data_IF_878930186231
#
_entry.id   IF_878930186231
#
_cell.length_a   1.000
_cell.length_b   1.000
_cell.length_c   1.000
_cell.angle_alpha   90.00
_cell.angle_beta   90.00
_cell.angle_gamma   90.00
#
_symmetry.space_group_name_H-M   'P 1'
#
loop_
_entity.id
_entity.type
_entity.pdbx_description
1 polymer ?
#
# COMPACT_ATOMS: atom_id res chain seq x y z
N UNK A 1 27.48 60.99 52.56
CA UNK A 1 28.70 60.35 52.07
C UNK A 1 28.21 58.64 52.03
N UNK A 2 27.35 58.16 51.15
CA UNK A 2 27.08 57.11 50.58
C UNK A 2 28.38 56.35 49.68
N UNK A 3 28.46 55.23 50.40
CA UNK A 3 30.18 54.28 50.04
C UNK A 3 28.91 52.99 49.10
N UNK A 4 29.83 53.03 47.89
CA UNK A 4 28.99 52.36 46.86
C UNK A 4 30.12 50.62 47.00
N UNK A 5 29.53 50.05 47.18
CA UNK A 5 30.02 48.56 47.68
C UNK A 5 30.42 48.06 45.99
N UNK A 6 31.51 47.61 44.92
CA UNK A 6 31.55 47.41 43.93
C UNK A 6 31.60 45.45 44.25
N UNK A 7 30.69 45.02 43.87
CA UNK A 7 30.65 43.39 43.90
C UNK A 7 30.94 42.70 42.97
N UNK A 8 32.09 42.24 42.99
CA UNK A 8 33.07 41.43 42.08
C UNK A 8 32.19 39.77 41.80
N UNK A 9 31.42 39.89 40.35
CA UNK A 9 30.80 38.52 39.97
C UNK A 9 32.10 38.09 39.47
N UNK A 10 31.91 36.83 40.26
CA UNK A 10 33.15 35.52 39.21
C UNK A 10 32.27 34.27 38.73
N UNK A 11 32.32 34.66 37.43
CA UNK A 11 31.84 33.72 36.51
C UNK A 11 32.73 32.60 36.76
N UNK A 12 32.09 31.69 37.56
CA UNK A 12 32.73 29.93 37.41
C UNK A 12 31.92 29.47 35.93
N UNK A 13 33.11 29.52 34.73
CA UNK A 13 32.76 28.83 33.74
C UNK A 13 32.98 26.87 33.86
N UNK A 14 32.26 26.49 34.02
CA UNK A 14 32.18 25.18 34.11
C UNK A 14 32.43 24.39 33.02
N UNK A 15 33.84 24.26 31.81
CA UNK A 15 33.92 23.47 30.83
C UNK A 15 33.03 22.25 31.06
N UNK A 16 31.87 21.86 30.53
CA UNK A 16 31.52 20.46 30.14
C UNK A 16 32.69 19.78 29.22
N UNK A 17 33.48 19.20 29.43
CA UNK A 17 34.12 18.18 28.98
C UNK A 17 33.32 17.23 27.98
N UNK A 18 32.71 17.63 27.13
CA UNK A 18 31.91 16.85 26.64
C UNK A 18 32.30 15.13 25.84
N UNK A 19 32.69 13.90 26.72
CA UNK A 19 32.76 12.93 26.60
C UNK A 19 33.16 12.70 24.78
N UNK A 20 34.29 12.74 24.04
CA UNK A 20 34.77 12.24 23.13
C UNK A 20 34.56 10.57 23.33
N UNK A 21 33.59 9.76 22.29
CA UNK A 21 33.74 8.75 22.50
C UNK A 21 34.72 8.56 21.53
N UNK A 22 36.13 7.88 22.12
CA UNK A 22 37.22 7.18 20.82
C UNK A 22 36.18 6.57 19.57
N UNK A 23 36.54 6.95 18.52
CA UNK A 23 35.55 6.83 17.70
C UNK A 23 36.01 4.82 17.37
N UNK A 24 35.44 3.93 17.89
CA UNK A 24 35.24 2.82 17.56
C UNK A 24 35.43 2.24 16.27
N UNK A 25 36.90 2.29 15.83
CA UNK A 25 36.78 1.69 14.40
C UNK A 25 37.15 -0.09 14.37
N UNK A 26 35.94 -0.55 15.00
CA UNK A 26 36.13 -1.96 14.71
C UNK A 26 35.44 -2.15 13.79
N UNK A 27 36.02 -3.42 13.08
CA UNK A 27 35.05 -3.76 11.56
C UNK A 27 33.93 -3.71 11.73
N UNK A 28 33.01 -4.25 13.05
CA UNK A 28 31.29 -4.21 13.27
C UNK A 28 30.82 -3.01 13.17
N UNK A 29 31.81 -2.00 13.72
CA UNK A 29 30.80 -0.58 13.67
C UNK A 29 30.78 -0.15 12.36
N UNK A 30 32.24 0.16 11.60
CA UNK A 30 32.22 0.25 10.37
C UNK A 30 31.35 -0.46 9.42
N UNK A 31 30.62 -1.09 10.16
CA UNK A 31 29.97 -2.70 9.20
C UNK A 31 28.40 -1.88 9.63
N UNK A 32 27.75 -1.41 10.88
CA UNK A 32 27.11 -1.04 11.07
C UNK A 32 26.60 -0.27 10.58
N UNK A 33 27.90 1.43 10.21
CA UNK A 33 27.85 2.50 9.68
C UNK A 33 27.36 2.78 8.08
N UNK A 34 28.10 1.73 7.44
CA UNK A 34 27.35 1.28 6.67
C UNK A 34 26.12 0.56 5.94
N UNK A 35 25.80 -0.28 7.21
CA UNK A 35 24.14 -0.63 6.77
C UNK A 35 23.20 0.71 6.61
N UNK A 36 23.69 1.76 7.91
CA UNK A 36 22.85 2.71 8.10
C UNK A 36 22.74 3.69 7.27
N UNK A 37 23.99 3.67 6.17
CA UNK A 37 24.09 4.61 5.20
C UNK A 37 23.41 4.02 4.00
N UNK A 38 23.24 2.71 4.17
CA UNK A 38 22.80 1.85 2.84
C UNK A 38 20.81 1.67 3.32
N UNK A 39 20.61 1.42 4.64
CA UNK A 39 19.17 1.73 5.23
C UNK A 39 18.57 3.39 4.49
N UNK A 40 19.21 4.50 4.68
CA UNK A 40 18.76 6.04 4.79
C UNK A 40 18.47 5.95 3.17
N UNK A 41 19.59 5.53 2.29
CA UNK A 41 19.10 5.79 0.70
C UNK A 41 18.07 5.08 0.35
N UNK A 42 17.82 3.16 0.86
CA UNK A 42 16.55 2.75 0.64
C UNK A 42 15.41 3.93 0.83
N UNK A 43 15.39 4.32 2.27
CA UNK A 43 13.93 4.72 2.82
C UNK A 43 13.92 6.27 1.47
N UNK A 44 15.02 6.89 1.41
CA UNK A 44 15.08 8.12 0.51
C UNK A 44 14.50 7.56 -1.21
N UNK A 45 14.88 6.34 -1.24
CA UNK A 45 14.04 5.74 -2.99
C UNK A 45 12.77 5.83 -2.41
N UNK A 46 12.36 4.92 -1.92
CA UNK A 46 11.34 4.63 -1.25
C UNK A 46 10.21 6.39 -1.17
N UNK A 47 10.56 7.25 -0.34
CA UNK A 47 10.32 8.76 -0.90
C UNK A 47 10.05 9.61 -1.75
N UNK A 48 11.10 8.75 -2.84
CA UNK A 48 11.07 9.40 -4.37
C UNK A 48 10.25 8.69 -5.10
N UNK A 49 10.28 7.52 -4.93
CA UNK A 49 9.06 6.46 -5.45
C UNK A 49 7.54 7.32 -5.33
N UNK A 50 6.95 7.60 -3.79
CA UNK A 50 5.70 8.10 -4.01
C UNK A 50 5.96 9.01 -4.24
N UNK A 51 6.37 10.28 -4.28
CA UNK A 51 6.08 11.29 -4.53
C UNK A 51 6.29 11.41 -6.43
N UNK A 52 6.89 10.43 -6.99
CA UNK A 52 6.84 10.61 -8.32
C UNK A 52 5.56 10.01 -8.76
N UNK A 53 5.28 9.11 -8.64
CA UNK A 53 4.01 8.73 -8.56
C UNK A 53 2.52 9.28 -8.41
N UNK A 54 3.14 10.65 -7.07
CA UNK A 54 2.05 11.22 -7.05
C UNK A 54 1.59 12.54 -7.85
N UNK A 55 3.18 12.85 -8.44
CA UNK A 55 3.29 13.66 -9.58
C UNK A 55 2.66 13.59 -10.98
N UNK A 56 2.16 12.04 -11.72
CA UNK A 56 1.51 11.86 -12.21
C UNK A 56 0.01 11.45 -11.76
N UNK A 57 -0.34 11.64 -10.90
CA UNK A 57 -1.45 11.23 -10.76
C UNK A 57 -2.44 12.59 -11.46
N UNK A 58 -3.91 11.37 -11.90
CA UNK A 58 -5.04 12.82 -12.77
C UNK A 58 -5.29 13.69 -11.86
N UNK A 59 -5.45 14.87 -12.13
CA UNK A 59 -5.67 16.26 -11.90
C UNK A 59 -7.13 16.01 -10.99
N UNK A 60 -7.84 15.30 -11.73
CA UNK A 60 -9.40 15.60 -11.92
C UNK A 60 -9.66 14.27 -10.91
N UNK A 61 -9.42 13.06 -10.84
CA UNK A 61 -9.73 11.95 -10.25
C UNK A 61 -8.83 11.64 -8.80
N UNK A 62 -7.57 12.14 -9.13
CA UNK A 62 -6.27 11.92 -7.85
C UNK A 62 -5.96 10.68 -8.50
N UNK A 63 -6.44 9.98 -8.67
CA UNK A 63 -6.11 8.32 -8.90
C UNK A 63 -4.70 8.15 -9.78
N UNK A 64 -3.82 7.70 -9.72
CA UNK A 64 -2.20 6.89 -10.72
C UNK A 64 -2.48 6.32 -11.92
N UNK A 65 -2.30 6.33 -13.13
CA UNK A 65 -2.09 5.78 -14.25
C UNK A 65 -1.54 4.28 -13.89
N UNK A 66 -2.05 3.44 -14.91
CA UNK A 66 -1.28 2.31 -15.00
C UNK A 66 -0.06 2.16 -15.49
N UNK A 67 0.17 3.38 -15.93
CA UNK A 67 2.06 3.51 -16.59
C UNK A 67 1.75 4.57 -16.92
N UNK A 68 3.62 5.62 -17.08
CA UNK A 68 3.75 7.00 -17.62
C UNK A 68 4.51 6.88 -19.11
N UNK A 69 3.99 5.70 -19.54
CA UNK A 69 4.48 5.89 -20.87
C UNK A 69 3.30 5.73 -21.83
N UNK A 70 2.69 4.99 -21.71
CA UNK A 70 1.11 4.44 -22.52
C UNK A 70 -0.03 4.60 -22.09
N UNK A 71 -1.20 4.46 -22.35
CA UNK A 71 -2.20 4.50 -22.13
C UNK A 71 -2.63 4.76 -20.55
N UNK A 72 -3.56 6.49 -20.63
CA UNK A 72 -3.60 7.60 -19.46
C UNK A 72 -4.91 6.51 -19.00
N UNK A 73 -4.90 5.17 -18.16
CA UNK A 73 -6.08 5.10 -17.57
C UNK A 73 -5.91 4.91 -16.23
N UNK A 74 -6.41 4.19 -14.94
CA UNK A 74 -6.15 3.22 -13.92
C UNK A 74 -6.71 1.68 -13.93
N UNK A 75 -6.06 1.09 -13.36
CA UNK A 75 -7.11 -0.35 -13.49
C UNK A 75 -6.41 -0.93 -12.62
N UNK A 76 -6.69 -2.00 -11.87
CA UNK A 76 -6.79 -2.83 -10.63
C UNK A 76 -5.32 -3.70 -10.78
N UNK A 77 -4.75 -4.06 -12.08
CA UNK A 77 -3.46 -4.32 -11.80
C UNK A 77 -2.49 -3.62 -11.60
N UNK A 78 -1.93 -3.03 -12.37
CA UNK A 78 -0.57 -2.22 -12.45
C UNK A 78 -1.41 -0.58 -11.41
N UNK A 79 -1.86 -0.23 -11.84
CA UNK A 79 -2.20 1.15 -11.17
C UNK A 79 -2.50 0.78 -9.36
N UNK A 80 -2.93 -0.65 -9.22
CA UNK A 80 -3.84 -0.88 -7.77
C UNK A 80 -3.14 -1.91 -7.35
N UNK A 81 -2.51 -3.15 -7.93
CA UNK A 81 -1.69 -4.14 -7.19
C UNK A 81 -0.35 -3.61 -7.21
N UNK A 82 -0.05 -3.15 -8.37
CA UNK A 82 1.36 -2.90 -8.29
C UNK A 82 2.67 -1.83 -7.91
N UNK A 83 1.34 -0.80 -7.77
CA UNK A 83 1.64 0.56 -7.05
C UNK A 83 1.15 1.14 -5.58
N UNK A 84 -0.25 1.59 -5.69
CA UNK A 84 -0.78 2.29 -4.78
C UNK A 84 -0.61 1.44 -3.53
N UNK A 85 -0.15 0.11 -3.25
CA UNK A 85 -0.38 -0.66 -2.22
C UNK A 85 1.33 -0.33 -1.02
N UNK A 86 2.22 -0.34 -2.09
CA UNK A 86 3.64 0.17 -1.84
C UNK A 86 3.89 1.57 -1.63
N UNK A 87 2.97 2.59 -1.74
CA UNK A 87 3.30 3.81 -1.72
C UNK A 87 2.47 4.11 -0.40
N UNK A 88 1.01 3.61 0.12
CA UNK A 88 0.77 3.48 1.21
C UNK A 88 1.48 2.80 2.48
N UNK A 89 2.47 1.72 2.38
CA UNK A 89 3.33 1.26 3.16
C UNK A 89 4.53 2.30 3.00
N UNK A 90 4.64 2.56 1.97
CA UNK A 90 6.33 3.54 1.95
C UNK A 90 5.88 4.81 2.93
N UNK A 91 4.53 5.37 2.46
CA UNK A 91 4.09 6.55 3.00
C UNK A 91 4.12 6.16 4.75
N UNK A 92 3.17 5.15 5.04
CA UNK A 92 3.15 4.90 6.36
C UNK A 92 4.18 5.21 7.45
N UNK A 93 5.53 4.48 6.80
CA UNK A 93 6.82 4.96 7.42
C UNK A 93 7.11 6.25 7.32
N UNK A 94 7.08 7.06 6.48
CA UNK A 94 7.65 8.10 5.67
C UNK A 94 7.39 9.50 5.95
N UNK A 95 6.09 9.46 5.42
CA UNK A 95 5.08 10.80 5.39
C UNK A 95 3.77 10.57 5.94
N UNK A 96 3.51 10.61 7.44
CA UNK A 96 2.46 10.17 8.08
C UNK A 96 1.07 10.97 7.66
N UNK A 97 1.29 12.65 7.16
CA UNK A 97 0.37 13.14 6.74
C UNK A 97 -0.05 12.97 5.67
N UNK A 98 0.72 12.24 4.41
CA UNK A 98 0.51 12.01 3.44
C UNK A 98 -0.16 10.79 3.35
N UNK A 99 -0.55 8.95 4.26
CA UNK A 99 -0.70 8.32 4.45
C UNK A 99 -2.41 8.85 5.46
N UNK A 100 -2.45 9.70 6.25
CA UNK A 100 -3.58 9.86 6.64
C UNK A 100 -4.30 10.62 6.04
N UNK A 101 -3.99 11.29 4.70
CA UNK A 101 -4.54 12.08 3.82
C UNK A 101 -4.64 11.92 2.16
N UNK A 102 -3.75 12.49 1.74
CA UNK A 102 -3.71 11.80 0.14
C UNK A 102 -4.51 10.82 -0.07
N UNK A 103 -3.51 9.63 0.62
CA UNK A 103 -3.69 7.91 0.02
C UNK A 103 -4.81 7.45 0.56
N UNK A 104 -5.45 7.55 1.60
CA UNK A 104 -6.91 8.03 2.11
C UNK A 104 -7.82 8.33 1.38
N UNK A 105 -7.95 9.04 0.63
CA UNK A 105 -8.49 9.80 -0.15
C UNK A 105 -8.67 9.16 -1.32
N UNK A 106 -7.66 8.27 -2.01
CA UNK A 106 -7.28 8.01 -3.03
C UNK A 106 -8.34 6.49 -3.25
N UNK A 107 -8.15 6.01 -1.75
CA UNK A 107 -8.37 4.63 -1.80
C UNK A 107 -10.36 4.69 -1.77
N UNK A 108 -10.68 6.26 -1.14
CA UNK A 108 -11.85 6.54 -1.66
C UNK A 108 -12.79 6.67 -2.93
N UNK A 109 -11.40 7.06 -3.69
CA UNK A 109 -11.96 7.50 -4.75
C UNK A 109 -11.86 6.77 -5.73
N UNK A 110 -10.86 5.67 -5.59
CA UNK A 110 -11.22 4.54 -6.49
C UNK A 110 -12.25 3.80 -5.72
N UNK A 111 -12.44 3.00 -4.92
CA UNK A 111 -13.68 2.38 -5.00
C UNK A 111 -14.98 3.36 -5.46
N UNK A 112 -15.37 4.57 -5.32
CA UNK A 112 -16.14 5.24 -5.88
C UNK A 112 -16.46 5.09 -7.29
N UNK A 113 -15.23 5.28 -8.03
CA UNK A 113 -15.00 5.63 -9.68
C UNK A 113 -14.94 4.41 -10.04
N UNK A 114 -14.35 3.29 -9.83
CA UNK A 114 -13.79 1.96 -9.91
C UNK A 114 -14.37 1.03 -9.84
N UNK A 115 -15.62 0.67 -9.23
CA UNK A 115 -16.38 -0.42 -8.35
C UNK A 115 -17.36 -0.50 -9.41
N UNK A 116 -17.37 -1.56 -10.81
CA UNK A 116 -18.38 -1.69 -11.87
C UNK A 116 -19.84 -2.78 -11.34
N UNK A 117 -19.09 -3.66 -10.50
CA UNK A 117 -20.32 -5.17 -10.21
C UNK A 117 -19.79 -5.09 -8.90
N UNK A 118 -20.76 -4.39 -7.96
CA UNK A 118 -20.64 -4.75 -6.27
C UNK A 118 -19.18 -3.69 -5.84
N UNK A 119 -18.45 -4.67 -5.42
CA UNK A 119 -16.80 -4.52 -5.16
C UNK A 119 -15.86 -4.74 -6.04
N UNK A 120 -15.86 -5.59 -7.01
CA UNK A 120 -15.27 -5.63 -8.69
C UNK A 120 -15.00 -4.23 -8.79
N UNK A 121 -13.50 -3.62 -9.12
CA UNK A 121 -13.10 -2.43 -9.88
C UNK A 121 -13.23 -3.44 -11.41
N UNK A 122 -13.25 -1.82 -12.16
CA UNK A 122 -12.74 -2.28 -13.97
C UNK A 122 -11.90 -0.67 -14.03
N UNK A 123 -11.15 -0.81 -15.32
CA UNK A 123 -10.65 0.52 -15.58
C UNK A 123 -11.19 1.61 -16.15
N UNK A 124 -10.67 2.13 -15.71
CA UNK A 124 -10.89 3.78 -15.45
C UNK A 124 -10.40 4.47 -16.40
N UNK A 125 -10.66 5.57 -17.70
CA UNK A 125 -10.18 6.19 -18.38
C UNK A 125 -10.09 7.34 -17.73
N UNK A 126 -8.93 8.06 -17.59
CA UNK A 126 -9.13 9.99 -17.22
C UNK A 126 -9.60 10.58 -17.99
N UNK A 127 -9.28 10.37 -19.07
CA UNK A 127 -9.89 11.78 -20.35
C UNK A 127 -11.67 11.97 -20.31
N UNK A 128 -12.28 10.45 -20.53
CA UNK A 128 -13.57 10.56 -20.66
C UNK A 128 -14.37 10.38 -19.34
N UNK A 129 -13.40 10.36 -18.04
CA UNK A 129 -13.97 9.93 -16.56
C UNK A 129 -15.19 8.85 -16.35
N UNK A 130 -14.63 7.53 -17.32
CA UNK A 130 -15.85 7.13 -17.66
C UNK A 130 -15.09 5.27 -17.67
N UNK A 131 -15.89 4.30 -17.58
CA UNK A 131 -14.99 3.16 -17.85
C UNK A 131 -14.34 2.86 -19.15
N UNK A 132 -13.31 2.23 -19.15
CA UNK A 132 -12.73 1.75 -20.47
C UNK A 132 -13.42 1.07 -21.45
N UNK A 133 -13.48 -0.26 -20.72
CA UNK A 133 -15.04 -0.51 -21.76
C UNK A 133 -16.17 -0.42 -21.42
N UNK A 134 -17.23 -0.54 -22.47
CA UNK A 134 -18.60 -0.28 -22.22
C UNK A 134 -19.05 -1.24 -21.10
N UNK A 135 -19.05 -3.01 -21.73
CA UNK A 135 -19.93 -3.49 -21.14
C UNK A 135 -18.80 -4.50 -20.08
N UNK A 136 -19.88 -5.38 -19.15
CA UNK A 136 -18.91 -5.46 -17.81
C UNK A 136 -18.44 -7.38 -18.66
N UNK A 137 -16.98 -7.13 -18.45
CA UNK A 137 -16.42 -8.09 -19.16
C UNK A 137 -15.77 -8.92 -17.63
N UNK A 138 -17.03 -9.84 -16.95
CA UNK A 138 -16.67 -10.56 -15.83
C UNK A 138 -15.53 -11.17 -15.25
N UNK A 139 -14.93 -12.22 -16.24
CA UNK A 139 -13.15 -12.87 -15.78
C UNK A 139 -12.46 -11.64 -15.72
N UNK A 140 -12.61 -10.59 -16.64
CA UNK A 140 -11.47 -9.13 -16.62
C UNK A 140 -11.49 -8.84 -14.79
N UNK A 141 -13.06 -8.40 -14.60
CA UNK A 141 -12.96 -7.89 -13.42
C UNK A 141 -12.62 -8.93 -12.27
N UNK A 142 -12.78 -9.78 -12.22
CA UNK A 142 -12.45 -11.06 -11.33
C UNK A 142 -11.05 -11.49 -11.41
N UNK A 143 -10.21 -11.43 -12.54
CA UNK A 143 -8.67 -11.57 -13.03
C UNK A 143 -8.00 -9.86 -12.10
N UNK A 144 -8.22 -8.89 -12.42
CA UNK A 144 -7.92 -7.63 -12.06
C UNK A 144 -8.09 -7.15 -10.40
N UNK A 145 -9.17 -7.71 -9.34
CA UNK A 145 -9.67 -7.99 -8.22
C UNK A 145 -8.95 -8.93 -7.50
N UNK A 146 -8.65 -10.36 -8.27
CA UNK A 146 -7.50 -11.14 -7.34
C UNK A 146 -6.24 -11.05 -7.81
N UNK A 147 -5.79 -10.07 -8.71
CA UNK A 147 -4.46 -9.21 -8.40
C UNK A 147 -4.46 -8.20 -7.37
N UNK A 148 -5.35 -7.66 -7.55
CA UNK A 148 -4.91 -6.19 -6.24
C UNK A 148 -4.82 -6.67 -4.83
N UNK A 149 -5.96 -7.88 -4.45
CA UNK A 149 -6.14 -8.21 -3.21
C UNK A 149 -4.50 -9.48 -3.13
N UNK A 150 -4.63 -9.93 -3.87
CA UNK A 150 -3.23 -11.23 -3.55
C UNK A 150 -1.32 -10.07 -3.57
N UNK A 151 -1.49 -9.31 -4.75
CA UNK A 151 -0.57 -8.54 -4.77
C UNK A 151 0.03 -6.90 -4.01
N UNK A 152 -1.32 -6.55 -3.87
CA UNK A 152 -1.34 -4.95 -3.51
C UNK A 152 -1.90 -5.27 -1.65
N UNK A 153 -3.13 -5.87 -1.50
CA UNK A 153 -3.72 -5.13 -0.31
C UNK A 153 -3.68 -6.52 0.38
N UNK A 154 -3.32 -7.48 0.64
CA UNK A 154 -2.95 -8.58 1.52
C UNK A 154 -1.35 -8.10 2.16
N UNK A 155 -0.58 -7.98 1.17
CA UNK A 155 0.92 -7.79 1.88
C UNK A 155 0.76 -6.49 2.63
N UNK A 156 -0.27 -5.21 2.29
CA UNK A 156 -0.37 -4.03 2.90
C UNK A 156 -1.10 -4.83 4.21
N UNK A 157 -2.49 -5.03 3.92
CA UNK A 157 -2.75 -5.49 5.66
C UNK A 157 -1.61 -6.50 6.68
N UNK A 158 -1.29 -7.30 5.87
CA UNK A 158 0.22 -8.01 6.77
C UNK A 158 1.23 -7.25 7.58
N UNK A 159 1.23 -5.95 6.83
CA UNK A 159 2.12 -5.20 7.44
C UNK A 159 1.79 -4.25 8.59
N UNK A 160 0.07 -3.54 8.21
CA UNK A 160 -0.24 -2.34 8.50
C UNK A 160 -1.45 -2.92 9.55
N UNK A 161 -1.82 -4.42 9.82
CA UNK A 161 -2.89 -4.83 10.31
C UNK A 161 -4.47 -4.29 9.51
N UNK A 162 -5.81 -5.01 10.32
CA UNK A 162 -6.80 -4.23 10.27
C UNK A 162 -6.67 -2.69 9.73
N UNK A 163 -7.20 -2.48 8.38
CA UNK A 163 -7.34 -0.67 8.45
C UNK A 163 -8.57 -0.70 7.10
N UNK A 164 -8.88 0.46 6.23
CA UNK A 164 -9.60 0.17 5.57
C UNK A 164 -8.98 0.14 4.02
N UNK A 165 -7.73 -0.33 4.14
CA UNK A 165 -7.29 -1.47 3.00
C UNK A 165 -8.21 -3.07 3.22
N UNK A 166 -7.40 -3.27 4.11
CA UNK A 166 -8.19 -4.93 4.65
C UNK A 166 -10.02 -4.80 4.74
N UNK A 167 -10.20 -3.90 4.83
CA UNK A 167 -11.98 -3.98 4.33
C UNK A 167 -12.32 -3.79 2.68
N UNK A 168 -11.49 -3.13 2.14
CA UNK A 168 -11.51 -2.87 0.64
C UNK A 168 -11.45 -4.56 0.37
N UNK A 169 -10.36 -5.31 0.60
CA UNK A 169 -9.72 -6.39 0.08
C UNK A 169 -11.15 -7.46 0.37
N UNK A 170 -11.65 -7.09 1.76
CA UNK A 170 -11.99 -8.59 1.87
C UNK A 170 -13.59 -7.98 1.16
N UNK A 171 -14.06 -6.85 0.72
CA UNK A 171 -14.95 -6.62 -0.13
C UNK A 171 -15.06 -6.66 -1.60
N UNK A 172 -13.86 -7.00 -1.69
CA UNK A 172 -13.05 -7.50 -2.93
C UNK A 172 -13.65 -8.94 -3.16
N UNK A 173 -12.98 -9.78 -2.18
CA UNK A 173 -13.09 -11.10 -1.71
C UNK A 173 -14.58 -11.98 -2.28
N UNK A 174 -15.39 -10.82 -1.15
CA UNK A 174 -16.42 -11.11 -1.39
C UNK A 174 -17.50 -11.40 -2.92
N UNK A 175 -17.16 -10.24 -3.16
CA UNK A 175 -17.64 -10.10 -4.53
C UNK A 175 -17.29 -11.33 -5.83
N UNK A 176 -16.17 -11.42 -5.80
CA UNK A 176 -15.13 -12.34 -6.66
C UNK A 176 -15.95 -14.00 -6.42
N UNK A 177 -16.36 -13.92 -5.11
CA UNK A 177 -17.11 -15.28 -4.80
C UNK A 177 -18.80 -15.30 -4.25
N UNK A 178 -19.04 -13.97 -5.02
CA UNK A 178 -20.65 -14.09 -5.47
C UNK A 178 -21.24 -13.87 -6.54
N UNK A 179 -19.68 -13.99 -7.57
CA UNK A 179 -20.08 -14.00 -8.85
C UNK A 179 -19.09 -14.66 -9.72
N UNK A 180 -19.11 -15.97 -8.98
CA UNK A 180 -18.09 -16.94 -9.52
C UNK A 180 -18.51 -17.48 -10.67
N UNK A 181 -18.04 -17.83 -11.95
CA UNK A 181 -19.03 -17.90 -12.77
C UNK A 181 -18.61 -19.07 -13.44
N UNK A 182 -17.86 -20.57 -12.36
CA UNK A 182 -17.69 -21.61 -13.08
C UNK A 182 -18.42 -22.33 -12.19
N UNK A 183 -19.15 -23.29 -12.53
CA UNK A 183 -19.57 -24.20 -12.24
C UNK A 183 -19.02 -25.44 -11.97
N UNK A 184 -18.63 -25.92 -10.53
CA UNK A 184 -18.02 -27.12 -10.47
C UNK A 184 -18.80 -28.44 -9.43
N UNK A 185 -18.77 -29.43 -9.44
CA UNK A 185 -19.20 -31.03 -8.39
C UNK A 185 -19.19 -30.21 -6.89
N UNK A 186 -17.90 -29.32 -6.76
CA UNK A 186 -17.82 -28.43 -5.24
C UNK A 186 -18.61 -27.18 -5.26
N UNK A 187 -19.28 -26.83 -6.01
CA UNK A 187 -19.44 -25.43 -6.17
C UNK A 187 -18.96 -24.75 -6.98
N UNK A 188 -19.53 -23.31 -6.81
CA UNK A 188 -18.62 -22.23 -7.63
C UNK A 188 -17.37 -21.82 -7.56
N UNK A 189 -16.17 -22.24 -8.79
CA UNK A 189 -14.94 -21.07 -8.86
C UNK A 189 -15.02 -19.64 -9.96
N UNK A 190 -13.79 -18.75 -8.95
CA UNK A 190 -14.00 -17.54 -9.80
C UNK A 190 -13.38 -18.14 -11.26
N UNK A 191 -12.46 -18.72 -11.42
CA UNK A 191 -12.39 -18.83 -13.03
C UNK A 191 -11.90 -20.68 -13.41
N UNK A 192 -11.79 -20.52 -14.83
CA UNK A 192 -11.28 -21.89 -15.20
C UNK A 192 -10.15 -21.99 -15.35
N UNK A 193 -8.78 -20.60 -15.21
CA UNK A 193 -8.02 -20.62 -15.38
C UNK A 193 -6.85 -21.14 -13.77
N UNK A 194 -5.50 -21.17 -14.00
CA UNK A 194 -4.58 -21.48 -12.76
C UNK A 194 -4.74 -19.87 -12.02
N UNK A 195 -4.06 -19.20 -12.52
CA UNK A 195 -3.57 -17.79 -12.37
C UNK A 195 -4.87 -17.46 -11.27
N UNK A 196 -5.88 -17.05 -11.77
CA UNK A 196 -6.83 -16.20 -10.89
C UNK A 196 -7.29 -17.17 -9.72
N UNK A 197 -7.03 -18.54 -9.70
CA UNK A 197 -7.48 -19.66 -8.91
C UNK A 197 -6.43 -19.53 -7.97
N UNK A 198 -5.12 -19.81 -8.29
CA UNK A 198 -4.29 -19.44 -7.18
C UNK A 198 -3.68 -18.34 -6.37
N UNK A 199 -4.01 -17.10 -6.98
CA UNK A 199 -4.38 -16.01 -6.08
C UNK A 199 -5.47 -16.03 -5.02
N UNK A 200 -6.49 -16.25 -5.32
CA UNK A 200 -7.85 -16.52 -4.51
C UNK A 200 -7.32 -17.42 -3.31
N UNK A 201 -6.24 -18.85 -3.18
CA UNK A 201 -6.67 -19.73 -2.81
C UNK A 201 -5.27 -18.92 -1.99
N UNK A 202 -4.32 -18.11 -2.45
CA UNK A 202 -3.04 -17.61 -1.51
C UNK A 202 -3.89 -16.98 -0.06
N UNK A 203 -4.72 -15.84 -0.79
CA UNK A 203 -5.62 -14.68 -0.32
C UNK A 203 -6.19 -15.53 0.28
N UNK A 204 -7.76 -16.49 0.49
CA UNK A 204 -7.92 -17.10 1.16
C UNK A 204 -7.32 -17.74 2.25
N UNK A 205 -6.34 -18.58 2.11
CA UNK A 205 -5.41 -19.04 3.39
C UNK A 205 -4.88 -18.17 4.48
N UNK A 206 -4.24 -16.74 3.72
CA UNK A 206 -3.89 -15.87 4.23
C UNK A 206 -4.80 -15.23 5.40
N UNK A 207 -6.49 -15.12 5.04
CA UNK A 207 -7.41 -14.17 5.50
C UNK A 207 -7.34 -15.46 6.41
N UNK A 208 -7.89 -16.70 6.46
CA UNK A 208 -8.29 -17.13 7.21
C UNK A 208 -6.98 -17.34 8.12
N UNK A 209 -5.78 -17.72 8.41
CA UNK A 209 -5.03 -17.61 9.18
C UNK A 209 -4.67 -15.96 10.21
N UNK A 210 -5.66 -14.98 9.76
CA UNK A 210 -5.28 -13.58 9.92
C UNK A 210 -6.76 -13.97 10.98
N UNK A 211 -7.68 -14.39 10.36
CA UNK A 211 -9.24 -14.14 11.08
C UNK A 211 -9.99 -14.94 11.90
N UNK A 212 -9.71 -16.03 11.12
CA UNK A 212 -10.45 -17.48 11.83
C UNK A 212 -11.76 -17.70 11.18
N UNK A 213 -11.92 -16.99 10.37
CA UNK A 213 -13.09 -16.80 9.35
C UNK A 213 -13.24 -18.37 8.41
N UNK A 214 -14.45 -19.20 8.95
CA UNK A 214 -14.24 -20.82 8.13
C UNK A 214 -14.56 -20.40 6.89
N UNK A 215 -15.30 -19.07 6.20
CA UNK A 215 -15.91 -19.56 4.92
C UNK A 215 -14.38 -19.25 4.18
N UNK A 216 -13.45 -18.84 4.53
CA UNK A 216 -12.36 -18.75 3.24
C UNK A 216 -11.84 -20.15 3.03
N UNK A 217 -11.36 -21.46 4.40
CA UNK A 217 -11.47 -22.66 4.07
C UNK A 217 -12.59 -23.34 2.91
N UNK A 218 -13.51 -23.08 3.53
CA UNK A 218 -14.46 -23.28 2.66
C UNK A 218 -14.77 -22.80 1.49
N UNK A 219 -14.22 -22.43 0.57
CA UNK A 219 -13.88 -21.41 -0.58
C UNK A 219 -12.63 -22.14 -0.98
N UNK A 220 -11.59 -21.63 -0.64
CA UNK A 220 -10.36 -22.78 -0.88
C UNK A 220 -10.45 -23.77 -1.15
N UNK A 221 -11.29 -24.92 -0.27
CA UNK A 221 -11.56 -26.30 -0.77
C UNK A 221 -12.29 -26.58 -2.16
N UNK A 222 -12.85 -25.66 -2.59
CA UNK A 222 -13.30 -26.22 -3.71
C UNK A 222 -12.60 -25.63 -5.00
N UNK A 223 -11.31 -25.37 -5.12
CA UNK A 223 -10.58 -24.59 -5.67
C UNK A 223 -9.67 -25.97 -5.85
#
# INVERSE_FOLDING_TARGET
MMKRMAGTIVLIVTLFSIPTWPGDSSPLFLQAERNAWQAQEALRHCYHYIHGWLAHRDPVSGLIPRNLTRSWFWNAQDSAADNYPFMVLAASLLDRDLYQTTLRQMLQTEIRLTNRLDNLPDDFDFATQKFVHPEIELPRLIFGGSEYMKDGLMPLTEWLGPTEWTGRMIGIMESVWKHAPVDTPRGKLPAGDHEVNGDQLQTLCRLYWMTGDERYPAWAFRI
#
